data_IF_832522796082
#
_entry.id   IF_832522796082
#
_cell.length_a   1.000
_cell.length_b   1.000
_cell.length_c   1.000
_cell.angle_alpha   90.00
_cell.angle_beta   90.00
_cell.angle_gamma   90.00
#
_symmetry.space_group_name_H-M   'P 1'
#
loop_
_entity.id
_entity.type
_entity.pdbx_description
1 polymer ?
#
# COMPACT_ATOMS: atom_id res chain seq x y z
N UNK A 1 29.51 -12.77 -11.80
CA UNK A 1 28.33 -12.04 -11.61
C UNK A 1 26.83 -12.94 -10.86
N UNK A 2 26.12 -11.96 -10.10
CA UNK A 2 25.77 -13.15 -9.59
C UNK A 2 24.95 -13.79 -10.46
N UNK A 3 24.83 -15.31 -10.15
CA UNK A 3 24.78 -16.21 -11.26
C UNK A 3 23.23 -16.25 -11.86
N UNK A 4 22.97 -16.31 -13.19
CA UNK A 4 21.66 -16.58 -13.85
C UNK A 4 20.65 -17.28 -13.02
N UNK A 5 19.97 -16.87 -11.94
CA UNK A 5 19.21 -17.99 -11.32
C UNK A 5 17.81 -17.94 -12.59
N UNK A 6 17.13 -19.37 -12.49
CA UNK A 6 16.42 -19.59 -13.94
C UNK A 6 14.96 -18.41 -13.74
N UNK A 7 14.93 -18.16 -12.45
CA UNK A 7 13.18 -17.44 -12.19
C UNK A 7 13.88 -16.15 -12.25
N UNK A 8 14.73 -15.40 -12.20
CA UNK A 8 15.47 -14.40 -11.82
C UNK A 8 15.57 -13.06 -13.23
N UNK A 9 14.49 -12.51 -14.01
CA UNK A 9 15.04 -11.35 -15.32
C UNK A 9 15.69 -10.58 -14.69
N UNK A 10 16.03 -9.45 -16.02
CA UNK A 10 16.96 -8.70 -15.60
C UNK A 10 16.63 -7.78 -14.73
N UNK A 11 15.18 -7.08 -14.36
CA UNK A 11 14.62 -6.18 -13.66
C UNK A 11 14.87 -6.10 -12.10
N UNK A 12 14.57 -7.92 -11.99
CA UNK A 12 14.82 -7.76 -10.74
C UNK A 12 16.21 -8.14 -10.09
N UNK A 13 17.26 -8.94 -11.15
CA UNK A 13 18.51 -8.86 -10.81
C UNK A 13 19.04 -7.68 -10.49
N UNK A 14 18.46 -6.68 -10.98
CA UNK A 14 19.58 -5.07 -10.88
C UNK A 14 18.98 -4.82 -9.64
N UNK A 15 17.84 -4.78 -9.15
CA UNK A 15 17.15 -4.51 -8.01
C UNK A 15 17.80 -5.28 -7.20
N UNK A 16 18.49 -6.40 -6.80
CA UNK A 16 19.11 -7.23 -6.44
C UNK A 16 20.49 -6.97 -6.02
N UNK A 17 21.46 -6.21 -7.10
CA UNK A 17 22.23 -5.75 -7.39
C UNK A 17 22.59 -4.50 -6.63
N UNK A 18 21.55 -3.85 -6.32
CA UNK A 18 21.43 -2.40 -6.04
C UNK A 18 21.16 -2.84 -4.12
N UNK A 19 20.48 -3.33 -3.99
CA UNK A 19 20.42 -4.04 -2.01
C UNK A 19 22.20 -4.51 -1.95
N UNK A 20 22.59 -5.00 -2.85
CA UNK A 20 23.94 -5.76 -2.20
C UNK A 20 24.76 -4.76 -2.09
N UNK A 21 24.60 -3.67 -3.17
CA UNK A 21 25.99 -2.54 -3.35
C UNK A 21 25.64 -1.39 -2.14
N UNK A 22 24.63 -0.97 -1.86
CA UNK A 22 24.12 0.52 -1.35
C UNK A 22 23.50 -0.04 -0.11
N UNK A 23 22.89 -1.56 0.48
CA UNK A 23 22.47 -1.92 1.82
C UNK A 23 20.54 -1.60 1.74
N UNK A 24 20.45 -0.61 0.05
CA UNK A 24 19.06 -0.35 0.35
C UNK A 24 18.77 -0.04 -1.23
N UNK A 25 17.10 -0.11 -1.49
CA UNK A 25 16.52 -0.12 -2.65
C UNK A 25 15.68 1.00 -2.72
N UNK A 26 16.09 2.19 -3.65
CA UNK A 26 16.17 3.80 -3.54
C UNK A 26 14.74 3.62 -4.18
N UNK A 27 14.22 2.79 -5.09
CA UNK A 27 12.27 2.75 -5.49
C UNK A 27 11.69 2.63 -4.03
N UNK A 28 11.83 1.85 -3.17
CA UNK A 28 11.03 1.47 -1.84
C UNK A 28 11.28 2.82 -1.01
N UNK A 29 12.52 3.69 -1.18
CA UNK A 29 12.53 4.78 0.15
C UNK A 29 11.79 6.07 -0.90
N UNK A 30 11.84 5.60 -2.62
CA UNK A 30 10.60 6.90 -2.84
C UNK A 30 9.07 6.80 -2.68
N UNK A 31 8.99 5.36 -2.52
CA UNK A 31 7.54 5.17 -2.02
C UNK A 31 7.12 5.14 -0.83
N UNK A 32 8.28 4.97 0.12
CA UNK A 32 8.14 5.82 1.17
C UNK A 32 7.90 6.97 1.59
N UNK A 33 8.12 8.12 0.75
CA UNK A 33 8.39 9.68 0.80
C UNK A 33 7.29 10.02 -0.32
N UNK A 34 6.53 9.37 -0.91
CA UNK A 34 5.64 9.64 -2.01
C UNK A 34 4.12 9.35 -0.88
N UNK A 35 3.34 10.32 -0.75
CA UNK A 35 1.91 10.86 -0.37
C UNK A 35 0.73 9.92 -1.20
N UNK A 36 0.89 10.30 -2.01
CA UNK A 36 -0.43 9.35 -2.83
C UNK A 36 0.11 7.92 -2.69
N UNK A 37 1.21 7.50 -2.82
CA UNK A 37 1.46 6.14 -2.59
C UNK A 37 1.20 5.67 -1.18
N UNK A 38 1.22 6.40 0.21
CA UNK A 38 0.87 6.09 0.90
C UNK A 38 -0.61 5.85 1.59
N UNK A 39 -1.37 7.30 1.07
CA UNK A 39 -2.51 7.03 0.75
C UNK A 39 -3.36 5.94 0.60
N UNK A 40 -2.30 5.58 -0.88
CA UNK A 40 -3.35 4.01 -1.61
C UNK A 40 -2.92 3.16 -0.81
N UNK A 41 -2.00 2.94 -0.38
CA UNK A 41 -1.90 1.79 1.16
C UNK A 41 -3.10 1.91 1.92
N UNK A 42 -2.76 2.90 2.46
CA UNK A 42 -3.69 3.26 4.28
C UNK A 42 -5.53 3.13 3.39
N UNK A 43 -5.72 3.56 2.11
CA UNK A 43 -7.19 3.24 2.05
C UNK A 43 -7.29 1.79 1.25
N UNK A 44 -6.40 1.44 0.99
CA UNK A 44 -6.70 -0.14 0.07
C UNK A 44 -6.82 -1.39 1.49
N UNK A 45 -6.64 -0.90 2.06
CA UNK A 45 -6.69 -1.88 3.27
C UNK A 45 -7.73 -1.39 4.24
N UNK A 46 -8.78 -0.84 4.45
CA UNK A 46 -10.46 -1.06 4.53
C UNK A 46 -10.48 -1.89 3.69
N UNK A 47 -11.62 -3.09 4.28
CA UNK A 47 -11.99 -3.86 3.66
C UNK A 47 -13.64 -3.50 2.98
N UNK A 48 -13.29 -3.97 1.86
CA UNK A 48 -14.73 -3.33 0.93
C UNK A 48 -13.90 -2.12 0.17
N UNK A 49 -12.78 -1.59 0.46
CA UNK A 49 -12.37 -0.65 -0.55
C UNK A 49 -11.01 -1.39 -1.49
N UNK A 50 -11.21 -1.56 -2.73
CA UNK A 50 -10.24 -1.79 -3.95
C UNK A 50 -9.53 -0.58 -4.11
N UNK A 51 -8.04 -0.87 -4.74
CA UNK A 51 -7.53 0.29 -5.79
C UNK A 51 -8.46 1.05 -6.39
N UNK A 52 -9.74 1.20 -6.78
CA UNK A 52 -10.13 1.83 -7.68
C UNK A 52 -11.02 2.82 -6.86
N UNK A 53 -11.37 2.55 -5.48
CA UNK A 53 -11.68 3.07 -4.69
C UNK A 53 -11.15 3.82 -4.03
N UNK A 54 -10.23 2.95 -3.50
CA UNK A 54 -8.88 4.12 -3.00
C UNK A 54 -8.57 5.56 -3.83
N UNK A 55 -8.26 5.53 -4.87
CA UNK A 55 -8.26 6.22 -6.21
C UNK A 55 -8.71 7.42 -5.92
N UNK A 56 -10.62 6.97 -5.80
CA UNK A 56 -11.70 7.78 -6.45
C UNK A 56 -11.71 8.71 -4.96
N UNK A 57 -11.12 8.09 -3.81
CA UNK A 57 -10.92 8.67 -2.86
C UNK A 57 -9.75 9.91 -2.42
N UNK A 58 -8.82 9.44 -2.97
CA UNK A 58 -7.35 10.12 -3.44
C UNK A 58 -7.86 11.66 -4.36
N UNK A 59 -8.91 11.34 -5.21
CA UNK A 59 -9.03 12.39 -6.60
C UNK A 59 -9.92 13.44 -5.86
N UNK A 60 -10.83 12.94 -4.97
CA UNK A 60 -11.89 13.57 -4.09
C UNK A 60 -11.11 14.17 -2.86
N UNK A 61 -9.60 14.28 -2.85
CA UNK A 61 -8.90 15.21 -1.68
C UNK A 61 -9.22 14.79 -0.12
N UNK A 62 -9.74 12.94 0.07
CA UNK A 62 -9.74 12.72 1.22
C UNK A 62 -7.76 12.27 1.57
N UNK A 63 -7.64 12.89 2.98
CA UNK A 63 -6.29 12.77 2.96
C UNK A 63 -6.26 11.50 3.97
N UNK A 64 -7.14 11.35 4.87
CA UNK A 64 -6.71 10.72 6.56
C UNK A 64 -8.61 9.47 6.42
N UNK A 65 -8.11 8.26 7.29
CA UNK A 65 -9.40 7.61 7.76
C UNK A 65 -10.63 8.89 7.95
N UNK A 66 -10.52 9.82 9.27
CA UNK A 66 -11.06 10.33 9.51
C UNK A 66 -12.28 11.42 8.57
N UNK A 67 -11.18 11.81 7.79
CA UNK A 67 -11.92 12.31 6.13
C UNK A 67 -13.13 11.17 5.67
N UNK A 68 -12.53 10.33 5.64
CA UNK A 68 -13.73 9.18 5.05
C UNK A 68 -14.80 9.03 6.26
N UNK A 69 -14.42 8.54 7.68
CA UNK A 69 -15.36 9.13 8.69
C UNK A 69 -16.79 9.99 8.75
N UNK A 70 -16.05 11.43 8.29
CA UNK A 70 -16.76 12.35 8.67
C UNK A 70 -17.39 12.76 7.52
N UNK A 71 -16.90 12.81 5.81
CA UNK A 71 -17.42 12.80 4.76
C UNK A 71 -17.56 11.48 3.49
N UNK A 72 -16.84 10.93 3.90
CA UNK A 72 -17.43 10.33 2.73
C UNK A 72 -18.56 9.00 2.36
N UNK A 73 -19.27 9.02 1.31
CA UNK A 73 -20.84 8.07 1.15
C UNK A 73 -19.76 6.39 1.20
N UNK A 74 -19.77 5.53 2.45
CA UNK A 74 -19.06 4.44 2.18
C UNK A 74 -20.44 3.28 2.21
N UNK A 75 -20.22 2.31 1.56
CA UNK A 75 -20.97 0.93 1.63
C UNK A 75 -20.56 0.12 3.04
N UNK A 76 -21.99 -0.35 3.41
CA UNK A 76 -21.76 -0.79 4.43
C UNK A 76 -20.64 -1.85 5.19
N UNK A 77 -19.91 -2.27 3.95
CA UNK A 77 -18.47 -3.45 4.02
C UNK A 77 -17.28 -2.01 4.14
N UNK A 78 -17.48 -1.33 4.09
CA UNK A 78 -16.71 -0.21 3.99
C UNK A 78 -16.34 0.32 5.32
N UNK A 79 -17.80 0.85 5.42
CA UNK A 79 -18.07 0.82 7.12
C UNK A 79 -17.63 0.36 8.18
N UNK A 80 -17.99 -0.90 7.81
CA UNK A 80 -17.36 -2.00 9.16
C UNK A 80 -15.88 -1.89 8.76
N UNK A 81 -14.76 -2.32 7.35
CA UNK A 81 -13.73 -1.99 7.15
C UNK A 81 -13.01 -1.01 8.16
N UNK A 82 -13.60 0.38 8.06
CA UNK A 82 -13.02 1.69 8.71
C UNK A 82 -13.56 1.60 10.07
N UNK A 83 -14.47 0.86 10.75
CA UNK A 83 -14.34 0.84 11.93
C UNK A 83 -13.45 -0.35 12.89
N UNK A 84 -13.40 -1.61 11.72
CA UNK A 84 -12.27 -2.28 12.45
C UNK A 84 -11.16 -2.25 11.58
N UNK A 85 -10.52 -1.14 11.69
CA UNK A 85 -9.18 -1.17 10.77
C UNK A 85 -8.24 -1.69 10.93
N UNK A 86 -8.14 -1.18 12.21
CA UNK A 86 -6.56 -1.86 12.83
C UNK A 86 -6.59 -3.22 13.37
N UNK A 87 -8.11 -3.82 14.17
CA UNK A 87 -8.09 -5.16 13.93
C UNK A 87 -7.88 -5.76 13.03
N UNK A 88 -8.58 -5.82 11.73
CA UNK A 88 -8.34 -6.36 10.40
C UNK A 88 -6.98 -6.39 9.99
N UNK A 89 -5.87 -5.85 10.50
CA UNK A 89 -4.50 -5.00 10.14
C UNK A 89 -3.97 -5.84 10.98
N UNK A 90 -3.84 -6.71 12.13
CA UNK A 90 -3.70 -7.74 12.93
C UNK A 90 -3.51 -9.15 12.46
N UNK A 91 -2.46 -9.88 12.61
CA UNK A 91 -1.56 -11.23 12.54
C UNK A 91 -2.88 -12.02 13.52
N UNK A 92 -3.53 -12.94 13.12
CA UNK A 92 -4.35 -13.97 13.84
C UNK A 92 -3.08 -14.79 14.03
N UNK A 93 -3.10 -15.17 15.52
CA UNK A 93 -2.29 -16.05 15.69
C UNK A 93 -2.57 -17.57 15.68
N UNK A 94 -1.42 -18.69 15.54
CA UNK A 94 -1.71 -20.04 15.09
C UNK A 94 -2.01 -20.42 16.30
#
# INVERSE_FOLDING_TARGET
>A
GIIALPEIGQRLATKILEIIETGHLSKLEEYQTNDEVKKMDMFTKIWGAGPTQAKKWIDQGYQTLDDLRAKAHLTHNQQVGLKYYDEFLQRIPR
#
